data_IF_766448329385
#
_entry.id   IF_766448329385
#
_cell.length_a   1.000
_cell.length_b   1.000
_cell.length_c   1.000
_cell.angle_alpha   90.00
_cell.angle_beta   90.00
_cell.angle_gamma   90.00
#
_symmetry.space_group_name_H-M   'P 1'
#
loop_
_entity.id
_entity.type
_entity.pdbx_description
1 polymer ?
#
# COMPACT_ATOMS: atom_id res chain seq x y z
N UNK A 1 -23.98 36.20 -4.41
CA UNK A 1 -22.61 36.90 -3.74
C UNK A 1 -21.73 35.58 -3.10
N UNK A 2 -21.01 35.26 -4.22
CA UNK A 2 -19.78 34.64 -3.80
C UNK A 2 -18.89 35.57 -3.21
N UNK A 3 -18.69 34.84 -1.39
CA UNK A 3 -17.86 36.34 -0.96
C UNK A 3 -16.53 35.72 -1.65
N UNK A 4 -15.60 36.44 -2.88
CA UNK A 4 -14.07 36.48 -2.98
C UNK A 4 -13.69 36.99 -1.84
N UNK A 5 -12.98 36.35 -1.03
CA UNK A 5 -11.91 36.80 -0.07
C UNK A 5 -10.35 36.86 -1.13
N UNK A 6 -10.01 38.01 -1.52
CA UNK A 6 -8.53 37.89 -2.01
C UNK A 6 -7.75 38.28 -0.95
N UNK A 7 -6.88 37.36 -0.79
CA UNK A 7 -6.09 37.80 0.13
C UNK A 7 -5.05 37.85 -0.24
N UNK A 8 -4.57 39.33 -0.34
CA UNK A 8 -3.14 40.01 -0.49
C UNK A 8 -2.43 39.84 0.42
N UNK A 9 -1.76 39.09 0.73
CA UNK A 9 -0.44 39.18 1.67
C UNK A 9 0.65 40.36 0.84
N UNK A 10 0.73 41.69 1.62
CA UNK A 10 1.75 42.49 1.28
C UNK A 10 2.68 43.01 2.74
N UNK A 11 3.87 42.02 1.97
CA UNK A 11 5.34 42.98 2.54
C UNK A 11 5.62 43.53 2.01
N UNK A 12 5.93 45.48 2.74
CA UNK A 12 6.53 45.99 1.86
C UNK A 12 6.53 46.15 0.23
N UNK A 13 5.68 46.86 0.01
CA UNK A 13 4.94 46.79 -1.32
C UNK A 13 5.74 45.56 -2.42
N UNK A 14 5.88 44.20 -1.83
CA UNK A 14 5.90 43.29 -2.87
C UNK A 14 4.90 42.30 -2.57
N UNK A 15 3.76 41.76 -3.54
CA UNK A 15 3.45 40.94 -3.56
C UNK A 15 4.32 39.68 -2.82
N UNK A 16 3.76 38.94 -1.98
CA UNK A 16 4.49 37.82 -1.33
C UNK A 16 3.65 36.22 -1.98
N UNK A 17 2.73 36.51 -1.99
CA UNK A 17 1.59 35.47 -2.62
C UNK A 17 1.11 35.69 -3.54
N UNK A 18 1.09 34.69 -4.66
CA UNK A 18 -0.30 34.66 -5.76
C UNK A 18 -1.20 33.25 -5.06
N UNK A 19 -2.46 33.31 -4.76
CA UNK A 19 -3.47 32.42 -5.07
C UNK A 19 -4.12 32.28 -6.32
N UNK A 20 -3.69 31.33 -7.11
CA UNK A 20 -4.58 31.64 -8.23
C UNK A 20 -5.59 29.98 -8.09
N UNK A 21 -6.66 30.72 -8.64
CA UNK A 21 -7.97 29.84 -8.01
C UNK A 21 -7.82 28.73 -9.59
N UNK A 22 -7.81 27.39 -9.30
CA UNK A 22 -7.04 26.44 -10.14
C UNK A 22 -8.62 26.03 -11.11
N UNK A 23 -9.60 26.93 -10.93
CA UNK A 23 -10.74 26.57 -11.52
C UNK A 23 -11.33 27.16 -12.47
N UNK A 24 -12.13 27.01 -13.98
CA UNK A 24 -12.43 27.60 -14.66
C UNK A 24 -13.89 28.22 -14.13
N UNK A 25 -14.24 28.98 -14.30
CA UNK A 25 -15.49 30.05 -13.95
C UNK A 25 -16.36 30.28 -14.78
N UNK A 26 -16.21 29.35 -16.11
CA UNK A 26 -16.95 29.50 -17.28
C UNK A 26 -17.90 27.87 -16.52
N UNK A 27 -17.61 26.81 -16.11
CA UNK A 27 -18.21 25.64 -16.27
C UNK A 27 -17.84 25.32 -14.50
N UNK A 28 -18.99 26.21 -13.91
CA UNK A 28 -19.91 26.26 -12.72
C UNK A 28 -21.40 25.37 -12.50
N UNK A 29 -21.76 24.19 -12.03
CA UNK A 29 -22.91 23.70 -11.70
C UNK A 29 -23.78 25.03 -11.56
N UNK A 30 -25.69 24.70 -11.84
CA UNK A 30 -26.27 25.48 -10.91
C UNK A 30 -26.58 25.53 -9.68
N UNK A 31 -26.62 26.40 -8.98
CA UNK A 31 -27.01 26.56 -7.54
C UNK A 31 -27.77 25.64 -6.51
N UNK A 32 -28.92 25.32 -7.58
CA UNK A 32 -30.35 24.95 -7.33
C UNK A 32 -30.35 23.02 -7.75
N UNK A 33 -30.02 22.39 -6.10
CA UNK A 33 -30.38 20.97 -6.58
C UNK A 33 -31.47 20.81 -7.42
N UNK A 34 -31.21 19.43 -8.28
CA UNK A 34 -32.44 19.44 -8.91
C UNK A 34 -32.60 17.69 -8.37
N UNK A 35 -31.75 16.99 -7.75
CA UNK A 35 -31.77 15.86 -6.92
C UNK A 35 -32.43 16.03 -5.62
N UNK A 36 -33.67 15.18 -5.51
CA UNK A 36 -33.91 14.99 -3.52
C UNK A 36 -32.62 14.86 -2.62
N UNK A 37 -33.17 15.38 -1.53
CA UNK A 37 -32.09 14.89 -0.44
C UNK A 37 -32.50 13.80 -0.07
N UNK A 38 -33.43 13.03 -0.25
CA UNK A 38 -33.78 11.94 0.48
C UNK A 38 -32.91 10.31 -1.04
N UNK A 39 -33.19 10.93 -2.38
CA UNK A 39 -32.89 10.19 -2.77
C UNK A 39 -31.30 10.53 -3.14
N UNK A 40 -30.55 11.71 -2.65
CA UNK A 40 -28.87 11.70 -2.81
C UNK A 40 -28.55 10.41 -1.08
N UNK A 41 -29.67 10.80 -0.67
CA UNK A 41 -29.04 10.21 0.71
C UNK A 41 -28.66 8.25 0.38
N UNK A 42 -29.76 7.83 -0.12
CA UNK A 42 -30.25 6.59 -0.86
C UNK A 42 -29.09 5.97 -1.49
N UNK A 43 -28.50 6.73 -2.56
CA UNK A 43 -27.33 6.74 -3.28
C UNK A 43 -25.85 6.75 -2.65
N UNK A 44 -26.30 7.69 -1.54
CA UNK A 44 -24.46 7.58 -0.66
C UNK A 44 -24.63 6.39 0.37
N UNK A 45 -25.80 5.56 1.19
CA UNK A 45 -25.72 4.71 1.74
C UNK A 45 -25.76 3.33 0.92
N UNK A 46 -26.77 3.14 -0.33
CA UNK A 46 -26.77 2.21 -1.23
C UNK A 46 -24.73 1.90 -1.55
N UNK A 47 -24.03 3.34 -1.80
CA UNK A 47 -22.66 3.09 -2.50
C UNK A 47 -21.49 2.61 -1.94
N UNK A 48 -22.05 3.44 -0.20
CA UNK A 48 -21.00 2.69 0.62
C UNK A 48 -21.17 2.13 1.86
N UNK A 49 -22.27 1.27 1.65
CA UNK A 49 -22.56 0.35 2.27
C UNK A 49 -22.73 0.52 4.04
N UNK A 50 -23.42 1.41 4.32
CA UNK A 50 -23.88 1.97 5.95
C UNK A 50 -25.10 3.29 5.70
N UNK A 51 -25.06 3.74 7.07
CA UNK A 51 -26.60 4.47 7.11
C UNK A 51 -26.42 5.80 7.53
N UNK A 52 -27.10 6.27 7.17
CA UNK A 52 -26.70 8.01 7.40
C UNK A 52 -27.06 8.24 8.59
N UNK A 53 -26.09 9.22 9.58
CA UNK A 53 -26.04 9.17 11.01
C UNK A 53 -26.94 10.27 11.57
N UNK A 54 -27.60 10.67 10.71
CA UNK A 54 -29.02 12.21 11.29
C UNK A 54 -28.09 13.48 11.27
N UNK A 55 -26.83 13.88 10.61
CA UNK A 55 -26.06 14.79 10.74
C UNK A 55 -26.82 15.41 9.55
N UNK A 56 -27.37 16.78 8.92
CA UNK A 56 -28.40 17.40 8.07
C UNK A 56 -26.81 17.46 7.08
N UNK A 57 -27.34 17.30 5.95
CA UNK A 57 -26.74 16.88 4.68
C UNK A 57 -25.58 18.56 4.24
N UNK A 58 -24.67 18.98 3.80
CA UNK A 58 -24.47 20.22 3.41
C UNK A 58 -24.45 20.45 1.96
N UNK A 59 -25.01 21.52 1.43
CA UNK A 59 -24.60 21.63 0.47
C UNK A 59 -23.35 22.33 -0.35
N UNK A 60 -22.24 22.08 -1.24
CA UNK A 60 -21.20 22.81 -1.09
C UNK A 60 -20.61 22.61 -2.42
N UNK A 61 -19.38 23.40 -2.87
CA UNK A 61 -19.07 23.39 -4.29
C UNK A 61 -17.38 22.58 -4.23
N UNK A 62 -17.64 21.64 -5.14
CA UNK A 62 -16.60 20.38 -5.59
C UNK A 62 -15.89 20.80 -6.71
N UNK A 63 -14.78 21.45 -6.86
CA UNK A 63 -14.08 21.61 -8.36
C UNK A 63 -13.28 20.33 -8.67
N UNK A 64 -13.97 19.58 -9.93
CA UNK A 64 -13.22 18.63 -10.40
C UNK A 64 -11.73 18.68 -10.98
N UNK A 65 -11.23 17.46 -11.37
CA UNK A 65 -10.15 17.52 -12.53
C UNK A 65 -9.66 17.67 -13.89
N UNK A 66 -11.51 18.15 -14.64
CA UNK A 66 -11.54 17.90 -15.65
C UNK A 66 -11.60 20.06 -15.42
N UNK A 67 -11.49 20.35 -14.77
CA UNK A 67 -11.37 22.00 -14.52
C UNK A 67 -13.07 22.58 -13.94
N UNK A 68 -14.09 21.61 -14.40
CA UNK A 68 -15.88 22.02 -13.98
C UNK A 68 -16.12 22.12 -12.53
N UNK A 69 -16.91 22.47 -11.78
CA UNK A 69 -17.67 22.74 -10.66
C UNK A 69 -18.73 22.17 -10.47
N UNK A 70 -18.91 21.36 -9.60
CA UNK A 70 -20.09 20.49 -9.58
C UNK A 70 -20.69 21.13 -7.94
N UNK A 71 -21.70 21.30 -8.02
CA UNK A 71 -22.98 21.50 -6.51
C UNK A 71 -22.97 19.88 -5.96
N UNK A 72 -22.54 19.48 -4.97
CA UNK A 72 -23.01 18.25 -4.07
C UNK A 72 -23.53 18.64 -2.55
N UNK A 73 -23.86 17.49 -2.37
CA UNK A 73 -24.52 16.98 -0.88
C UNK A 73 -23.52 16.42 -0.42
N UNK A 74 -22.71 16.81 0.72
CA UNK A 74 -21.80 16.48 1.52
C UNK A 74 -22.63 15.45 2.57
N UNK A 75 -22.78 14.19 2.34
CA UNK A 75 -23.56 13.33 3.17
C UNK A 75 -22.83 12.61 4.03
N UNK A 76 -22.83 11.95 5.74
CA UNK A 76 -22.49 11.56 6.72
C UNK A 76 -22.75 10.07 6.27
N UNK A 77 -22.33 8.90 6.30
CA UNK A 77 -22.73 7.70 6.27
C UNK A 77 -21.88 7.04 7.10
N UNK A 78 -22.18 5.74 8.23
CA UNK A 78 -21.58 5.51 9.46
C UNK A 78 -22.11 3.97 9.52
N UNK A 79 -20.83 3.14 9.33
CA UNK A 79 -20.96 2.11 9.63
C UNK A 79 -20.59 1.52 11.22
N UNK A 80 -20.71 0.33 11.45
CA UNK A 80 -20.20 0.36 12.78
C UNK A 80 -18.50 0.31 13.00
N UNK A 81 -18.43 -0.02 12.32
CA UNK A 81 -16.59 0.34 11.67
C UNK A 81 -16.00 1.55 11.37
N UNK A 82 -17.08 2.68 10.55
CA UNK A 82 -16.05 3.21 9.63
C UNK A 82 -17.22 4.95 9.90
N UNK A 83 -16.38 6.26 9.56
CA UNK A 83 -17.21 7.59 9.27
C UNK A 83 -17.23 8.04 7.96
N UNK A 84 -17.72 8.20 6.84
CA UNK A 84 -17.68 8.64 5.36
C UNK A 84 -18.74 9.77 5.29
N UNK A 85 -17.53 10.75 4.58
CA UNK A 85 -18.50 11.74 3.57
C UNK A 85 -19.53 10.93 2.55
N UNK A 86 -20.12 10.94 1.97
CA UNK A 86 -20.00 11.26 0.28
C UNK A 86 -20.65 12.60 -0.22
N UNK A 87 -19.74 12.68 -1.20
CA UNK A 87 -20.47 14.04 -1.98
C UNK A 87 -20.68 13.98 -3.77
N UNK A 88 -22.34 13.78 -2.81
CA UNK A 88 -23.23 13.09 -3.85
C UNK A 88 -23.64 14.64 -4.62
N UNK A 89 -23.34 14.34 -5.89
CA UNK A 89 -23.69 15.17 -6.96
C UNK A 89 -24.95 15.96 -6.93
N UNK A 90 -25.56 16.76 -6.51
CA UNK A 90 -26.84 17.62 -6.92
C UNK A 90 -27.63 17.33 -7.65
N UNK A 91 -27.30 16.91 -9.03
CA UNK A 91 -27.90 17.15 -10.54
C UNK A 91 -28.09 15.58 -10.80
N UNK A 92 -27.18 14.96 -10.77
CA UNK A 92 -26.35 13.67 -11.27
C UNK A 92 -27.20 12.44 -10.43
N UNK A 93 -27.55 12.83 -9.01
CA UNK A 93 -27.66 11.94 -7.64
C UNK A 93 -26.16 10.57 -7.46
N UNK A 94 -25.60 11.19 -8.57
CA UNK A 94 -24.31 9.91 -7.91
C UNK A 94 -23.52 10.48 -7.45
N UNK A 95 -22.67 9.60 -6.41
CA UNK A 95 -21.23 9.87 -5.87
C UNK A 95 -20.20 10.05 -6.31
N UNK A 96 -19.53 11.11 -6.51
CA UNK A 96 -18.51 11.80 -7.50
C UNK A 96 -17.63 11.86 -6.60
N UNK A 97 -17.29 11.69 -5.57
CA UNK A 97 -16.26 12.02 -4.18
C UNK A 97 -16.23 11.69 -3.10
N UNK A 98 -15.42 10.94 -2.20
CA UNK A 98 -15.62 10.32 -1.17
C UNK A 98 -14.50 10.88 -0.04
N UNK A 99 -15.18 11.79 0.85
CA UNK A 99 -13.90 11.85 2.03
C UNK A 99 -14.35 11.19 3.23
N UNK A 100 -13.17 9.93 3.35
CA UNK A 100 -13.17 9.87 4.29
C UNK A 100 -12.67 10.00 5.99
N UNK A 101 -13.60 10.44 7.04
CA UNK A 101 -12.81 10.62 8.30
C UNK A 101 -11.99 9.53 8.78
N UNK A 102 -11.55 8.63 8.12
CA UNK A 102 -10.28 7.48 8.78
C UNK A 102 -9.21 7.65 7.53
N UNK A 103 -9.06 8.87 7.25
CA UNK A 103 -7.64 9.31 6.25
C UNK A 103 -6.32 9.09 7.03
N UNK A 104 -6.49 8.48 8.38
CA UNK A 104 -5.49 8.56 8.84
C UNK A 104 -5.64 7.36 9.06
N UNK A 105 -4.61 6.30 9.24
CA UNK A 105 -3.48 5.29 9.66
C UNK A 105 -2.79 5.36 10.56
N UNK A 106 -2.91 4.60 11.78
CA UNK A 106 -1.55 4.60 12.87
C UNK A 106 -1.11 3.44 13.04
N UNK A 107 0.26 2.98 12.56
CA UNK A 107 0.53 1.24 13.05
C UNK A 107 1.79 1.32 13.68
N UNK A 108 1.92 0.63 15.13
CA UNK A 108 2.93 0.12 15.83
C UNK A 108 3.70 -0.74 15.33
N UNK A 109 5.48 -0.61 14.83
CA UNK A 109 5.67 -1.53 13.58
C UNK A 109 7.14 -0.87 13.98
N UNK A 110 8.02 -2.20 13.16
CA UNK A 110 9.31 -1.54 12.87
C UNK A 110 9.83 -0.91 11.33
N UNK A 111 10.03 0.45 11.92
CA UNK A 111 10.59 0.36 10.74
C UNK A 111 11.01 0.23 9.43
N UNK A 112 10.82 0.72 8.03
CA UNK A 112 11.60 -0.53 6.93
C UNK A 112 12.99 -0.32 6.76
N UNK A 113 13.55 0.84 7.60
CA UNK A 113 14.77 0.88 7.50
C UNK A 113 15.76 0.65 8.90
N UNK A 114 14.77 -0.53 9.63
CA UNK A 114 14.89 -1.20 10.96
C UNK A 114 14.95 -2.38 10.57
N UNK A 115 16.15 -3.36 11.06
CA UNK A 115 16.52 -4.83 10.35
C UNK A 115 15.39 -5.66 11.53
N UNK A 116 15.75 -5.82 12.60
CA UNK A 116 15.42 -6.03 13.87
C UNK A 116 14.49 -5.48 14.53
N UNK A 117 13.67 -6.54 15.48
CA UNK A 117 12.87 -6.04 16.66
C UNK A 117 13.60 -5.11 17.70
N UNK A 118 15.39 -5.24 18.13
CA UNK A 118 15.73 -4.68 18.76
C UNK A 118 15.94 -3.12 18.50
N UNK A 119 16.18 -2.56 17.27
CA UNK A 119 16.03 -1.44 17.14
C UNK A 119 15.17 -0.55 17.26
N UNK A 120 14.21 -1.20 17.85
CA UNK A 120 12.39 -1.11 18.34
C UNK A 120 11.40 -0.53 17.50
N UNK A 121 10.49 -0.72 18.15
CA UNK A 121 8.91 -0.34 17.32
C UNK A 121 9.11 1.34 17.07
N UNK A 122 8.04 1.43 16.60
CA UNK A 122 7.91 3.04 16.25
C UNK A 122 6.23 3.25 15.76
N UNK A 123 5.55 3.94 16.77
CA UNK A 123 4.31 4.58 16.01
C UNK A 123 4.34 5.72 14.58
N UNK A 124 4.13 4.91 13.93
CA UNK A 124 4.12 5.51 12.54
C UNK A 124 2.23 6.29 11.76
N UNK A 125 2.38 7.46 11.88
CA UNK A 125 0.98 7.63 11.20
C UNK A 125 1.02 8.13 9.92
N UNK A 126 0.12 7.30 9.43
CA UNK A 126 -0.47 7.51 7.68
C UNK A 126 1.02 7.56 7.16
N UNK A 127 1.87 6.19 7.41
CA UNK A 127 2.89 5.60 6.15
C UNK A 127 2.77 5.71 4.48
N UNK A 128 1.30 5.26 4.57
CA UNK A 128 0.87 4.53 3.07
C UNK A 128 1.05 5.94 1.91
N UNK A 129 1.98 5.81 1.12
CA UNK A 129 1.70 6.20 -0.21
C UNK A 129 0.52 6.23 -0.94
N UNK A 130 -0.29 7.66 -0.85
CA UNK A 130 -1.27 7.65 -1.60
C UNK A 130 -0.98 8.03 -3.43
N UNK A 131 0.17 8.34 -4.42
CA UNK A 131 0.73 8.05 -4.98
C UNK A 131 0.33 6.78 -5.87
N UNK A 132 1.06 5.68 -4.63
CA UNK A 132 0.57 4.06 -5.28
C UNK A 132 -0.14 3.59 -4.83
N UNK A 133 -0.46 3.73 -3.27
CA UNK A 133 -2.01 3.39 -2.99
C UNK A 133 -3.17 4.22 -2.83
N UNK A 134 -3.79 4.11 -3.79
CA UNK A 134 -4.62 4.84 -4.08
C UNK A 134 -6.00 5.69 -3.35
N UNK A 135 -6.21 4.51 -2.70
CA UNK A 135 -7.20 3.89 -1.61
C UNK A 135 -6.61 3.61 -0.34
N UNK A 136 -5.13 3.83 -0.36
CA UNK A 136 -4.53 3.83 1.50
C UNK A 136 -4.44 1.77 1.09
N UNK A 137 -4.23 1.47 2.32
CA UNK A 137 -3.66 0.17 2.71
C UNK A 137 -4.76 -0.54 3.11
N UNK A 138 -6.22 -0.21 4.12
CA UNK A 138 -6.80 -1.02 4.52
C UNK A 138 -7.92 -0.83 3.49
N UNK A 139 -8.70 -1.42 2.22
CA UNK A 139 -9.16 -0.98 1.41
C UNK A 139 -9.62 -1.93 0.69
N UNK A 140 -10.43 -2.56 0.01
CA UNK A 140 -10.24 -3.47 -0.87
C UNK A 140 -11.38 -3.60 -2.26
N UNK A 141 -11.33 -4.38 -3.38
CA UNK A 141 -11.68 -4.76 -3.88
C UNK A 141 -11.96 -3.63 -5.18
N UNK A 142 -12.56 -3.50 -6.38
CA UNK A 142 -13.36 -2.85 -7.31
C UNK A 142 -13.73 -1.76 -6.49
N UNK A 143 -14.47 -2.14 -5.23
CA UNK A 143 -15.60 -0.92 -4.75
C UNK A 143 -14.75 -0.09 -3.80
N UNK A 144 -13.51 -0.33 -3.45
CA UNK A 144 -12.48 0.41 -2.43
C UNK A 144 -13.16 0.16 -1.17
N UNK A 145 -13.59 -0.99 -0.57
CA UNK A 145 -14.40 -0.94 0.72
C UNK A 145 -13.11 -1.34 1.82
N UNK A 146 -13.22 -0.36 2.44
CA UNK A 146 -12.42 -0.18 3.24
C UNK A 146 -12.51 -1.18 4.48
N UNK A 147 -11.67 -1.77 4.99
CA UNK A 147 -11.39 -2.47 6.36
C UNK A 147 -10.69 -2.17 7.21
N UNK A 148 -11.79 -2.72 8.11
CA UNK A 148 -10.38 -2.50 10.13
C UNK A 148 -9.37 -3.42 9.57
N UNK A 149 -9.23 -4.24 8.85
CA UNK A 149 -8.08 -5.53 9.25
C UNK A 149 -7.12 -5.17 8.63
N UNK A 150 -5.79 -6.44 9.41
CA UNK A 150 -4.94 -6.19 8.01
C UNK A 150 -4.88 -6.79 6.47
N UNK A 151 -6.02 -6.60 6.02
CA UNK A 151 -6.49 -6.52 4.77
C UNK A 151 -6.46 -5.44 3.76
N UNK A 152 -5.79 -5.23 2.79
CA UNK A 152 -6.33 -4.28 1.36
C UNK A 152 -5.88 -4.71 0.11
N UNK A 153 -5.53 -3.83 -0.59
CA UNK A 153 -5.46 -3.76 -1.99
C UNK A 153 -4.60 -4.48 -2.41
N UNK A 154 -3.07 -4.56 -1.51
CA UNK A 154 -1.80 -5.34 -2.15
C UNK A 154 -1.55 -6.29 -1.32
N UNK A 155 -2.07 -6.21 0.31
CA UNK A 155 -1.56 -7.31 0.72
C UNK A 155 -2.45 -7.86 1.56
N UNK A 156 -2.57 -8.74 1.81
CA UNK A 156 -3.95 -9.98 3.51
C UNK A 156 -2.47 -10.21 4.13
N UNK A 157 -2.49 -9.75 5.62
CA UNK A 157 -1.80 -10.27 6.46
C UNK A 157 -2.25 -10.98 7.53
N UNK A 158 -2.29 -12.45 7.54
CA UNK A 158 -2.80 -13.26 8.39
C UNK A 158 -2.32 -14.46 8.95
N UNK A 159 -2.74 -15.16 10.46
CA UNK A 159 -2.02 -16.45 10.94
C UNK A 159 -2.91 -17.49 10.45
N UNK A 160 -2.44 -18.74 10.07
CA UNK A 160 -3.55 -19.94 9.85
C UNK A 160 -2.97 -20.50 11.54
N UNK A 161 -4.41 -20.76 11.90
CA UNK A 161 -4.97 -21.53 13.13
C UNK A 161 -4.86 -22.98 13.11
N UNK A 162 -4.64 -23.64 11.98
CA UNK A 162 -5.08 -25.10 12.13
C UNK A 162 -4.45 -25.47 10.38
N UNK A 163 -3.58 -26.30 10.46
CA UNK A 163 -2.81 -27.00 10.08
C UNK A 163 -3.17 -27.81 8.36
N UNK A 164 -4.28 -27.89 8.54
CA UNK A 164 -5.11 -27.76 7.33
C UNK A 164 -5.36 -26.15 6.25
N UNK A 165 -5.56 -25.61 7.38
CA UNK A 165 -5.61 -24.35 5.86
C UNK A 165 -6.34 -23.74 6.02
N UNK A 166 -7.65 -24.93 7.00
CA UNK A 166 -9.20 -23.93 6.63
C UNK A 166 -9.48 -22.99 7.29
N UNK A 167 -8.37 -22.34 8.57
CA UNK A 167 -8.87 -21.50 9.50
C UNK A 167 -7.64 -20.49 9.34
N UNK A 168 -7.75 -19.12 9.39
CA UNK A 168 -6.88 -17.98 9.46
C UNK A 168 -7.42 -16.89 9.70
N UNK A 169 -6.86 -16.13 10.41
CA UNK A 169 -6.84 -14.85 11.67
C UNK A 169 -6.24 -13.50 11.05
N UNK A 170 -7.09 -12.72 10.70
CA UNK A 170 -6.43 -11.25 10.35
C UNK A 170 -6.13 -10.63 11.81
N UNK A 171 -5.92 -9.41 11.53
CA UNK A 171 -5.33 -8.35 13.44
C UNK A 171 -6.17 -7.45 12.51
N UNK A 172 -7.38 -7.36 13.72
CA UNK A 172 -8.45 -5.79 13.69
C UNK A 172 -7.82 -4.59 14.24
N UNK A 173 -7.77 -3.71 13.64
CA UNK A 173 -7.38 -2.10 14.26
C UNK A 173 -8.20 -1.85 15.28
N UNK A 174 -8.17 -1.21 16.15
CA UNK A 174 -9.38 0.16 17.00
C UNK A 174 -9.42 1.40 16.14
N UNK A 175 -10.67 1.88 16.06
CA UNK A 175 -11.30 3.44 15.62
C UNK A 175 -10.14 3.95 16.91
N UNK A 176 -9.58 4.87 17.24
CA UNK A 176 -9.46 5.72 18.30
C UNK A 176 -9.47 7.50 17.74
N UNK A 177 -10.33 8.37 18.09
CA UNK A 177 -10.43 9.58 17.76
C UNK A 177 -10.49 9.79 16.19
N UNK A 178 -11.34 8.62 16.02
CA UNK A 178 -11.46 8.76 14.21
C UNK A 178 -9.96 8.27 13.13
N UNK A 179 -9.36 7.81 14.05
CA UNK A 179 -7.87 7.14 13.47
C UNK A 179 -8.38 5.78 13.44
N UNK A 180 -7.91 4.66 12.08
CA UNK A 180 -7.67 3.49 12.45
C UNK A 180 -6.30 2.90 13.00
N UNK A 181 -6.41 2.73 14.14
CA UNK A 181 -4.84 2.27 14.90
C UNK A 181 -4.32 0.67 15.12
N UNK A 182 -3.20 0.33 14.46
CA UNK A 182 -2.86 -0.80 14.99
C UNK A 182 -1.36 -1.03 15.88
N UNK A 183 -2.22 -0.31 16.84
CA UNK A 183 -1.33 -0.20 18.17
C UNK A 183 -0.65 -1.46 19.17
N UNK A 184 -0.16 -2.44 18.57
CA UNK A 184 0.36 -3.82 19.00
C UNK A 184 1.69 -3.63 19.44
N UNK A 185 1.93 -4.32 20.61
CA UNK A 185 3.33 -3.87 21.55
C UNK A 185 4.18 -5.31 21.03
N UNK A 186 5.19 -5.25 20.86
CA UNK A 186 5.84 -6.58 20.64
C UNK A 186 7.05 -7.10 22.27
N UNK A 187 6.93 -8.24 22.96
CA UNK A 187 7.64 -8.26 23.98
C UNK A 187 8.14 -10.02 23.26
N UNK A 188 9.87 -9.54 23.48
CA UNK A 188 10.74 -10.43 23.31
C UNK A 188 11.07 -11.59 23.76
N UNK A 189 10.54 -11.14 25.44
CA UNK A 189 11.13 -12.32 26.25
C UNK A 189 9.61 -13.33 26.72
N UNK A 190 8.72 -13.38 25.58
CA UNK A 190 7.90 -14.10 25.42
C UNK A 190 7.64 -14.92 23.99
N UNK A 191 7.31 -16.34 24.46
CA UNK A 191 7.03 -16.66 22.72
C UNK A 191 6.64 -15.91 21.86
N UNK A 192 6.65 -16.12 20.71
CA UNK A 192 5.85 -15.45 19.59
C UNK A 192 4.51 -15.96 19.06
N UNK A 193 4.30 -16.95 20.04
CA UNK A 193 2.45 -17.67 19.48
C UNK A 193 1.90 -16.75 20.79
N UNK A 194 2.04 -15.82 21.72
CA UNK A 194 1.32 -14.88 22.78
C UNK A 194 0.75 -14.08 22.07
N UNK A 195 -0.58 -13.90 22.39
CA UNK A 195 -1.60 -13.03 21.68
C UNK A 195 -1.22 -11.74 21.39
N UNK A 196 -0.09 -11.09 22.57
CA UNK A 196 0.23 -9.99 22.08
C UNK A 196 1.20 -9.66 20.93
N UNK A 197 2.05 -11.25 21.30
CA UNK A 197 2.85 -11.19 19.80
C UNK A 197 2.49 -11.56 18.76
N UNK A 198 1.43 -12.10 18.10
CA UNK A 198 1.27 -12.50 17.44
C UNK A 198 0.18 -11.46 16.63
N UNK A 199 -0.78 -10.76 16.77
CA UNK A 199 -0.83 -9.31 16.15
C UNK A 199 0.05 -8.69 16.17
N UNK A 200 1.16 -7.98 17.10
CA UNK A 200 1.89 -7.20 16.04
C UNK A 200 2.57 -7.95 15.33
N UNK A 201 2.87 -9.35 15.19
CA UNK A 201 3.53 -9.82 14.21
C UNK A 201 2.76 -9.52 12.40
N UNK A 202 1.56 -9.99 12.97
CA UNK A 202 0.61 -9.66 11.45
C UNK A 202 0.49 -8.13 11.15
N UNK A 203 0.79 -7.01 12.06
CA UNK A 203 1.03 -6.09 11.85
C UNK A 203 2.20 -5.55 10.94
N UNK A 204 3.28 -5.66 11.62
CA UNK A 204 4.64 -5.54 10.97
C UNK A 204 4.23 -5.90 9.52
N UNK A 205 4.46 -7.66 9.12
CA UNK A 205 3.98 -7.77 8.05
C UNK A 205 3.27 -7.14 7.26
N UNK A 206 2.11 -7.00 7.49
CA UNK A 206 1.52 -5.53 6.55
C UNK A 206 1.82 -4.98 6.62
N UNK A 207 2.74 -3.93 7.53
CA UNK A 207 3.19 -2.36 7.05
C UNK A 207 4.22 -2.56 6.42
N UNK A 208 5.33 -3.83 6.59
CA UNK A 208 6.69 -4.03 5.62
C UNK A 208 5.78 -4.43 4.45
N UNK A 209 5.36 -4.86 4.19
CA UNK A 209 4.31 -5.64 2.03
C UNK A 209 3.95 -4.38 1.75
N UNK A 210 3.21 -3.72 2.35
CA UNK A 210 2.46 -2.00 1.79
C UNK A 210 4.02 -1.62 1.43
N UNK A 211 4.57 -0.90 2.30
CA UNK A 211 5.71 -0.30 2.08
C UNK A 211 6.87 -0.91 1.25
N UNK A 212 7.24 -1.97 0.90
CA UNK A 212 7.71 -2.75 -0.06
C UNK A 212 6.76 -2.64 -1.30
N UNK A 213 5.75 -2.77 -1.60
CA UNK A 213 4.85 -2.19 -2.63
C UNK A 213 4.95 -0.78 -3.31
N UNK A 214 5.22 0.25 -2.25
CA UNK A 214 4.55 1.43 -2.93
C UNK A 214 6.24 2.19 -3.00
N UNK A 215 7.08 1.56 -2.56
CA UNK A 215 8.64 1.74 -2.82
C UNK A 215 8.24 1.21 -4.70
N UNK A 216 8.45 -0.26 -4.61
CA UNK A 216 8.83 -0.29 -5.81
C UNK A 216 7.78 -0.03 -6.94
N UNK A 217 6.58 0.48 -6.16
CA UNK A 217 5.37 0.81 -7.61
C UNK A 217 6.36 2.79 -8.06
N UNK A 218 6.88 2.96 -7.28
CA UNK A 218 7.63 3.70 -7.72
C UNK A 218 9.27 4.31 -8.72
N UNK A 219 9.30 3.43 -8.64
CA UNK A 219 10.56 1.91 -9.25
C UNK A 219 9.92 1.29 -10.45
N UNK A 220 8.67 1.12 -10.69
CA UNK A 220 7.85 0.42 -11.84
C UNK A 220 7.59 -0.86 -11.53
N UNK A 221 7.60 -1.21 -10.71
CA UNK A 221 6.91 -2.42 -10.10
C UNK A 221 5.30 -2.12 -10.21
N UNK A 222 4.65 -1.87 -11.66
CA UNK A 222 3.36 -1.59 -11.58
C UNK A 222 2.12 -2.50 -11.99
N UNK A 223 1.13 -1.91 -12.41
CA UNK A 223 0.45 -3.00 -12.81
C UNK A 223 0.79 -3.29 -14.31
N UNK A 224 1.20 -2.49 -15.03
CA UNK A 224 1.75 -3.18 -16.56
C UNK A 224 2.74 -3.78 -16.48
N UNK A 225 4.01 -4.28 -15.13
CA UNK A 225 4.45 -4.98 -14.78
C UNK A 225 4.36 -6.08 -13.99
N UNK A 226 3.18 -6.39 -14.08
CA UNK A 226 2.41 -7.54 -13.32
C UNK A 226 2.71 -7.32 -11.90
N UNK A 227 2.72 -6.73 -10.60
CA UNK A 227 2.57 -6.10 -9.68
C UNK A 227 1.43 -6.84 -8.71
N UNK A 228 1.36 -6.90 -7.51
CA UNK A 228 0.44 -7.61 -6.77
C UNK A 228 -0.94 -6.66 -6.03
N UNK A 229 -1.69 -6.91 -6.82
CA UNK A 229 -2.54 -6.43 -6.25
C UNK A 229 -4.22 -6.48 -7.02
N UNK A 230 -5.12 -6.19 -5.60
CA UNK A 230 -6.49 -6.97 -6.06
C UNK A 230 -7.18 -6.28 -7.17
N UNK A 231 -7.12 -5.04 -7.04
CA UNK A 231 -7.43 -3.59 -8.13
C UNK A 231 -6.33 -3.19 -8.77
N UNK A 232 -6.30 -3.10 -10.23
CA UNK A 232 -5.51 -2.33 -11.09
C UNK A 232 -5.85 -1.23 -11.21
N UNK A 233 -7.05 -0.49 -11.02
CA UNK A 233 -7.65 0.72 -11.18
C UNK A 233 -7.50 1.20 -12.74
N UNK A 234 -7.57 0.40 -14.06
CA UNK A 234 -7.66 -0.31 -15.36
C UNK A 234 -6.10 0.33 -15.47
N UNK A 235 -5.37 0.29 -15.03
CA UNK A 235 -3.91 0.31 -15.67
C UNK A 235 -3.01 -0.49 -16.16
N UNK A 236 -3.89 -1.81 -16.05
CA UNK A 236 -3.31 -2.99 -17.31
C UNK A 236 -2.87 -3.92 -15.89
N UNK A 237 -2.52 -4.98 -16.38
CA UNK A 237 -1.83 -6.30 -16.03
C UNK A 237 -3.32 -7.34 -15.34
N UNK A 238 -3.01 -8.19 -15.02
CA UNK A 238 -4.29 -8.91 -14.09
C UNK A 238 -4.36 -8.48 -12.67
N UNK A 239 -5.96 -8.47 -12.57
CA UNK A 239 -5.90 -8.31 -10.80
C UNK A 239 -6.23 -9.39 -10.13
N UNK A 240 -6.68 -8.66 -8.96
CA UNK A 240 -7.16 -9.99 -8.00
C UNK A 240 -5.88 -11.04 -7.91
N UNK A 241 -4.97 -9.99 -7.50
CA UNK A 241 -3.36 -10.98 -7.14
C UNK A 241 -2.85 -10.11 -5.51
N UNK A 242 -3.55 -9.74 -4.88
CA UNK A 242 -2.57 -9.28 -3.38
C UNK A 242 -1.75 -10.57 -3.30
N UNK A 243 -0.34 -9.74 -2.38
CA UNK A 243 0.14 -10.83 -1.58
C UNK A 243 -0.61 -11.06 -0.60
N UNK A 244 -0.57 -12.77 -0.10
CA UNK A 244 -0.72 -13.18 0.92
C UNK A 244 0.27 -13.53 1.74
N UNK A 245 0.16 -12.81 3.18
CA UNK A 245 1.19 -13.41 4.20
C UNK A 245 0.64 -13.77 5.59
N UNK A 246 1.40 -15.23 5.30
CA UNK A 246 0.85 -15.95 6.52
C UNK A 246 1.83 -15.75 7.38
N UNK A 247 1.89 -15.15 8.33
CA UNK A 247 2.84 -14.97 9.56
C UNK A 247 2.48 -16.26 10.59
N UNK A 248 3.87 -16.60 11.39
CA UNK A 248 4.36 -17.93 11.85
C UNK A 248 3.55 -19.08 11.37
N UNK A 249 3.46 -19.23 9.94
CA UNK A 249 2.84 -20.56 9.52
C UNK A 249 3.20 -21.61 10.07
N UNK A 250 2.92 -22.26 10.17
CA UNK A 250 2.38 -23.85 10.81
C UNK A 250 2.82 -24.65 9.96
N UNK A 251 3.36 -24.45 8.74
CA UNK A 251 4.05 -25.44 7.91
C UNK A 251 5.44 -25.49 7.90
N UNK A 252 6.22 -24.83 8.42
CA UNK A 252 7.37 -25.17 8.68
C UNK A 252 8.15 -24.50 9.62
N UNK A 253 9.34 -24.66 10.28
CA UNK A 253 10.35 -23.61 10.81
C UNK A 253 11.82 -23.29 10.38
N UNK A 254 12.27 -22.10 11.43
CA UNK A 254 13.89 -21.71 10.94
C UNK A 254 13.70 -21.65 9.49
N UNK A 255 12.89 -20.78 8.50
CA UNK A 255 12.96 -20.56 7.23
C UNK A 255 11.94 -19.25 7.15
N UNK A 256 11.83 -18.84 5.57
CA UNK A 256 10.45 -18.50 5.08
C UNK A 256 10.24 -19.18 3.83
N UNK A 257 9.14 -18.84 3.14
CA UNK A 257 8.89 -18.81 1.34
C UNK A 257 8.41 -17.88 0.81
N UNK A 258 8.33 -17.90 -0.79
CA UNK A 258 7.47 -16.96 -1.58
C UNK A 258 7.19 -17.96 -2.56
N UNK A 259 6.29 -18.23 -2.63
CA UNK A 259 5.19 -18.97 -3.88
C UNK A 259 4.64 -17.69 -4.60
N UNK A 260 5.08 -17.88 -5.64
CA UNK A 260 4.97 -16.94 -6.78
C UNK A 260 4.42 -17.69 -8.07
N UNK A 261 3.03 -17.32 -8.37
CA UNK A 261 2.25 -17.75 -9.40
C UNK A 261 2.53 -16.95 -10.21
N UNK A 262 1.77 -17.51 -11.77
CA UNK A 262 1.71 -15.87 -13.07
C UNK A 262 0.87 -14.72 -12.06
N UNK A 263 0.74 -13.45 -12.89
CA UNK A 263 0.13 -12.58 -13.16
C UNK A 263 -1.29 -12.96 -12.81
N UNK A 264 -2.18 -12.03 -12.06
CA UNK A 264 -3.69 -12.35 -11.61
C UNK A 264 -3.85 -13.68 -10.98
N UNK A 265 -2.83 -14.02 -10.18
CA UNK A 265 -2.80 -15.25 -9.13
C UNK A 265 -1.88 -14.76 -7.57
N UNK A 266 -3.04 -14.68 -6.38
CA UNK A 266 -2.23 -14.44 -5.19
C UNK A 266 -0.86 -14.63 -4.82
N UNK A 267 -0.12 -13.82 -4.86
CA UNK A 267 1.85 -14.60 -4.29
C UNK A 267 1.55 -15.18 -3.03
N UNK A 268 2.04 -16.06 -2.52
CA UNK A 268 1.70 -16.55 -1.12
C UNK A 268 2.75 -16.66 0.00
N UNK A 269 3.66 -15.47 0.71
CA UNK A 269 4.56 -15.44 1.37
C UNK A 269 4.13 -16.33 2.57
N UNK A 270 4.93 -17.24 3.16
CA UNK A 270 5.17 -17.98 4.00
C UNK A 270 6.43 -17.35 5.49
N UNK A 271 5.84 -17.40 6.49
CA UNK A 271 6.70 -16.51 7.39
C UNK A 271 6.66 -17.58 8.35
N UNK A 272 7.94 -18.05 9.35
CA UNK A 272 7.79 -19.16 9.95
C UNK A 272 8.58 -18.84 11.70
N UNK A 273 8.33 -19.24 12.62
CA UNK A 273 9.08 -19.58 14.11
C UNK A 273 10.32 -20.26 13.80
N UNK A 274 11.22 -19.30 14.37
CA UNK A 274 12.69 -19.80 14.60
C UNK A 274 13.16 -20.45 15.64
N UNK A 275 12.99 -21.26 16.15
CA UNK A 275 13.34 -22.47 17.17
C UNK A 275 14.83 -22.88 17.83
N UNK A 276 15.99 -22.02 17.00
CA UNK A 276 16.99 -22.25 17.34
C UNK A 276 17.74 -21.43 18.78
N UNK A 277 16.82 -20.85 19.36
CA UNK A 277 16.94 -19.88 20.72
C UNK A 277 16.53 -19.96 21.74
N UNK A 278 16.86 -19.83 22.78
CA UNK A 278 15.99 -20.75 24.07
C UNK A 278 14.64 -19.86 24.13
N UNK A 279 14.66 -18.58 23.55
CA UNK A 279 13.29 -18.05 23.41
C UNK A 279 12.56 -17.96 21.98
N UNK A 280 11.85 -18.30 21.02
CA UNK A 280 11.92 -18.80 19.78
C UNK A 280 11.80 -17.28 19.32
N UNK A 281 12.22 -17.32 18.02
CA UNK A 281 11.99 -15.71 17.52
C UNK A 281 11.11 -15.92 16.08
N UNK A 282 10.36 -14.37 16.14
CA UNK A 282 9.58 -14.46 15.00
C UNK A 282 9.87 -13.82 13.56
N UNK A 283 9.97 -14.28 12.33
CA UNK A 283 10.91 -14.19 11.20
C UNK A 283 9.80 -12.59 10.55
N UNK A 284 8.24 -12.64 10.76
CA UNK A 284 7.25 -11.50 10.71
C UNK A 284 8.46 -9.86 11.14
N UNK A 285 9.09 -10.33 12.47
CA UNK A 285 9.93 -8.71 13.49
C UNK A 285 11.31 -8.82 13.44
N UNK A 286 11.96 -9.44 11.80
CA UNK A 286 13.27 -9.09 11.47
C UNK A 286 12.80 -8.82 10.09
N UNK A 287 12.95 -7.73 9.30
CA UNK A 287 12.38 -6.77 8.33
C UNK A 287 13.20 -7.43 7.28
N UNK A 288 14.43 -7.62 7.34
CA UNK A 288 15.05 -8.47 6.03
C UNK A 288 14.28 -9.67 5.50
N UNK A 289 13.56 -10.52 6.19
CA UNK A 289 13.26 -11.88 5.75
C UNK A 289 12.07 -11.13 5.37
N UNK A 290 10.75 -11.01 5.47
CA UNK A 290 9.79 -10.51 4.59
C UNK A 290 10.71 -10.10 3.48
N UNK A 291 11.09 -8.68 3.35
CA UNK A 291 11.52 -8.11 2.38
C UNK A 291 12.44 -8.96 1.44
N UNK A 292 12.98 -10.01 1.58
CA UNK A 292 14.09 -11.32 0.94
C UNK A 292 12.45 -12.03 0.37
N UNK A 293 11.65 -11.99 0.73
CA UNK A 293 10.54 -13.08 0.53
C UNK A 293 9.72 -12.21 -0.71
N UNK A 294 9.44 -11.71 -0.32
CA UNK A 294 8.58 -10.30 -1.34
C UNK A 294 9.10 -10.18 -2.62
N UNK A 295 11.06 -10.10 -2.34
CA UNK A 295 11.66 -9.84 -3.98
C UNK A 295 11.88 -11.14 -4.38
N UNK A 296 11.44 -12.35 -3.94
CA UNK A 296 11.06 -13.56 -4.88
C UNK A 296 10.27 -13.46 -5.89
N UNK A 297 8.97 -12.46 -5.25
CA UNK A 297 7.60 -12.58 -5.95
C UNK A 297 8.21 -11.33 -7.14
N UNK A 298 8.65 -10.55 -6.71
CA UNK A 298 8.93 -9.00 -7.81
C UNK A 298 9.85 -9.83 -8.95
N UNK A 299 10.95 -10.75 -8.80
CA UNK A 299 12.18 -11.58 -9.46
C UNK A 299 11.39 -12.24 -10.44
N UNK A 300 10.58 -13.10 -9.61
CA UNK A 300 9.59 -13.61 -10.54
C UNK A 300 8.74 -13.64 -11.35
N UNK A 301 7.94 -12.67 -11.15
CA UNK A 301 6.66 -11.70 -11.58
C UNK A 301 7.33 -11.07 -13.00
N UNK A 302 8.46 -9.93 -13.32
CA UNK A 302 9.05 -9.41 -14.36
C UNK A 302 10.14 -10.42 -15.20
N UNK A 303 10.56 -11.53 -14.43
CA UNK A 303 11.52 -12.17 -15.53
C UNK A 303 10.42 -12.91 -15.97
N UNK A 304 10.19 -12.54 -17.62
CA UNK A 304 9.68 -13.66 -18.32
C UNK A 304 8.21 -13.08 -18.53
N UNK A 305 7.70 -12.05 -18.35
CA UNK A 305 6.61 -11.17 -18.38
C UNK A 305 5.32 -11.25 -17.85
N UNK A 306 5.42 -11.54 -16.37
CA UNK A 306 4.39 -12.04 -15.66
C UNK A 306 3.97 -13.70 -15.82
N UNK A 307 4.67 -14.57 -16.25
CA UNK A 307 4.46 -16.08 -16.59
C UNK A 307 5.39 -16.67 -15.08
N UNK A 308 5.80 -16.05 -14.47
CA UNK A 308 6.50 -16.75 -13.53
C UNK A 308 7.10 -17.90 -13.65
N UNK A 309 7.66 -18.17 -14.39
CA UNK A 309 8.22 -19.84 -14.96
C UNK A 309 9.83 -19.67 -15.45
N UNK A 310 9.98 -18.75 -15.66
CA UNK A 310 11.52 -18.29 -16.12
C UNK A 310 12.76 -18.52 -15.24
N UNK A 311 12.21 -18.41 -14.13
CA UNK A 311 13.48 -19.17 -12.45
C UNK A 311 13.06 -20.44 -12.41
N UNK A 312 12.67 -20.98 -13.09
CA UNK A 312 12.78 -22.65 -12.66
C UNK A 312 14.22 -23.15 -12.93
N UNK A 313 14.74 -23.11 -13.51
CA UNK A 313 15.86 -24.24 -13.60
C UNK A 313 16.89 -23.72 -12.56
N UNK A 314 18.17 -24.73 -12.11
CA UNK A 314 18.91 -24.82 -11.15
C UNK A 314 19.85 -23.50 -11.23
N UNK A 315 20.17 -23.07 -12.50
CA UNK A 315 21.12 -21.79 -12.93
C UNK A 315 20.34 -20.67 -12.60
N UNK A 316 19.18 -20.62 -12.87
CA UNK A 316 18.71 -19.47 -12.55
C UNK A 316 17.69 -19.06 -11.02
N UNK A 317 17.38 -20.26 -10.50
CA UNK A 317 17.31 -20.56 -9.08
C UNK A 317 18.53 -19.66 -7.80
N UNK A 318 19.85 -20.48 -8.83
CA UNK A 318 21.14 -20.23 -7.40
C UNK A 318 21.58 -18.89 -8.00
N UNK A 319 21.51 -18.40 -8.80
CA UNK A 319 21.17 -16.80 -9.73
C UNK A 319 20.48 -15.86 -9.13
N UNK A 320 19.61 -16.30 -8.82
CA UNK A 320 18.57 -15.67 -8.04
C UNK A 320 18.39 -15.36 -6.62
N UNK A 321 19.62 -16.42 -5.97
CA UNK A 321 20.10 -16.01 -4.58
C UNK A 321 21.59 -15.81 -4.62
N UNK A 322 21.77 -15.17 -3.38
CA UNK A 322 21.88 -14.02 -2.81
C UNK A 322 22.68 -12.90 -3.29
N UNK A 323 23.12 -12.07 -5.11
CA UNK A 323 23.68 -11.23 -5.54
C UNK A 323 22.49 -10.63 -5.73
N UNK A 324 21.27 -10.48 -5.82
CA UNK A 324 19.97 -9.38 -6.35
C UNK A 324 19.79 -8.91 -4.40
N UNK A 325 19.70 -9.84 -3.31
CA UNK A 325 19.56 -9.29 -1.57
C UNK A 325 21.10 -8.34 -1.75
N UNK A 326 22.41 -8.19 -1.95
CA UNK A 326 23.25 -7.19 -1.52
C UNK A 326 22.80 -5.77 -2.32
N UNK A 327 22.41 -5.85 -3.97
CA UNK A 327 21.83 -4.66 -5.05
C UNK A 327 20.73 -4.21 -4.35
N UNK A 328 19.13 -4.66 -4.44
CA UNK A 328 18.23 -4.11 -3.33
C UNK A 328 18.05 -3.40 -2.19
N UNK A 329 19.43 -4.63 -0.48
CA UNK A 329 19.29 -3.89 0.23
C UNK A 329 20.07 -3.02 0.28
N UNK A 330 21.24 -2.59 0.32
CA UNK A 330 21.66 -1.61 -0.17
C UNK A 330 21.18 -0.76 -0.84
N UNK A 331 20.28 -0.34 -2.31
CA UNK A 331 19.14 0.70 -2.67
C UNK A 331 18.15 1.09 -1.36
N UNK A 332 18.22 0.05 -0.73
CA UNK A 332 16.64 -0.06 0.71
C UNK A 332 17.23 1.21 1.35
N UNK A 333 18.12 0.75 2.18
CA UNK A 333 19.57 1.46 3.07
C UNK A 333 20.14 2.77 2.33
N UNK A 334 20.40 2.59 1.09
CA UNK A 334 21.16 3.47 0.82
C UNK A 334 20.53 4.79 0.32
N UNK A 335 18.96 4.57 -0.04
CA UNK A 335 18.51 5.58 -0.14
C UNK A 335 17.92 6.57 0.61
N UNK A 336 17.94 6.19 1.90
CA UNK A 336 17.27 6.79 3.38
C UNK A 336 18.53 7.74 4.08
N UNK A 337 20.09 7.57 3.31
CA UNK A 337 20.79 9.03 3.58
C UNK A 337 20.40 10.23 2.66
N UNK A 338 19.99 11.07 3.70
CA UNK A 338 20.05 12.68 2.76
C UNK A 338 20.79 13.17 1.55
N UNK A 339 21.42 12.69 1.22
CA UNK A 339 21.84 13.71 0.15
C UNK A 339 21.51 13.44 -1.15
N UNK A 340 20.43 14.53 -1.50
CA UNK A 340 20.09 15.51 -2.88
C UNK A 340 21.14 15.00 -3.92
N UNK A 341 20.23 13.49 -4.82
CA UNK A 341 20.26 13.15 -5.95
C UNK A 341 19.02 12.80 -6.40
N UNK A 342 18.73 13.31 -7.84
CA UNK A 342 17.49 12.62 -8.15
C UNK A 342 17.07 11.24 -8.29
N UNK A 343 16.76 9.90 -7.73
CA UNK A 343 16.98 8.75 -8.12
C UNK A 343 16.69 8.62 -9.46
N UNK A 344 17.72 7.43 -10.16
CA UNK A 344 17.17 6.64 -11.63
C UNK A 344 15.76 6.30 -11.55
N UNK A 345 15.26 7.15 -12.53
CA UNK A 345 13.71 5.97 -12.96
C UNK A 345 14.25 4.78 -13.94
N UNK A 346 13.52 3.47 -13.31
CA UNK A 346 13.01 2.45 -14.18
C UNK A 346 13.30 2.99 -15.46
N UNK A 347 14.18 2.78 -16.24
CA UNK A 347 13.76 3.50 -17.61
C UNK A 347 13.59 2.48 -18.48
N UNK A 348 11.66 2.38 -19.51
CA UNK A 348 11.26 1.75 -20.10
C UNK A 348 11.73 0.43 -20.55
N UNK A 349 11.96 -0.04 -19.42
CA UNK A 349 12.88 -2.36 -19.35
C UNK A 349 11.16 -2.37 -19.76
N UNK A 350 11.23 -2.93 -20.88
CA UNK A 350 10.07 -3.86 -21.82
C UNK A 350 10.44 -5.13 -21.08
N UNK A 351 9.59 -5.61 -20.60
CA UNK A 351 9.24 -7.07 -19.77
C UNK A 351 10.25 -7.81 -20.92
N UNK A 352 10.99 -8.41 -20.62
CA UNK A 352 11.62 -9.85 -21.55
C UNK A 352 10.36 -11.20 -22.14
N UNK A 353 10.23 -10.96 -23.19
CA UNK A 353 9.01 -11.44 -23.55
C UNK A 353 9.69 -13.28 -23.73
N UNK A 354 10.11 -13.74 -23.20
CA UNK A 354 11.10 -14.98 -23.53
C UNK A 354 11.72 -15.56 -22.39
N UNK A 355 11.11 -16.75 -21.91
CA UNK A 355 12.92 -16.99 -21.13
C UNK A 355 13.42 -17.97 -22.39
N UNK A 356 14.31 -17.09 -22.60
CA UNK A 356 15.17 -17.06 -23.45
C UNK A 356 16.73 -17.59 -22.28
N UNK A 357 17.52 -18.56 -23.19
CA UNK A 357 18.80 -19.19 -22.95
C UNK A 357 19.70 -18.86 -21.99
N UNK A 358 20.78 -19.81 -22.10
CA UNK A 358 22.23 -19.21 -21.45
C UNK A 358 22.68 -17.80 -21.24
N UNK A 359 22.18 -16.67 -21.85
CA UNK A 359 22.29 -15.19 -22.36
C UNK A 359 20.98 -14.79 -22.19
N UNK A 360 20.45 -14.97 -21.11
CA UNK A 360 19.27 -13.85 -20.07
C UNK A 360 20.32 -13.24 -19.90
N UNK A 361 21.47 -11.81 -20.70
CA UNK A 361 21.59 -10.79 -20.05
C UNK A 361 21.06 -10.01 -19.42
N UNK A 362 20.79 -9.95 -18.72
CA UNK A 362 19.98 -9.73 -17.37
C UNK A 362 20.81 -7.85 -17.69
N UNK A 363 19.61 -6.98 -18.88
CA UNK A 363 20.48 -5.45 -18.67
C UNK A 363 19.85 -4.60 -17.35
N UNK A 364 19.99 -5.14 -16.43
CA UNK A 364 20.52 -4.68 -14.96
C UNK A 364 21.76 -4.92 -14.22
N UNK A 365 22.37 -5.62 -15.15
CA UNK A 365 24.17 -5.81 -14.71
C UNK A 365 24.74 -4.50 -15.58
N UNK A 366 24.37 -3.55 -16.15
CA UNK A 366 24.62 -2.21 -16.58
C UNK A 366 24.03 -1.28 -15.47
N UNK A 367 22.88 -0.74 -15.16
CA UNK A 367 22.58 0.13 -14.41
C UNK A 367 22.09 0.30 -13.21
N UNK A 368 23.08 -0.92 -12.16
CA UNK A 368 23.22 -1.27 -11.06
C UNK A 368 24.22 -1.02 -10.81
N UNK A 369 25.01 -1.18 -11.68
CA UNK A 369 26.68 -1.03 -11.61
C UNK A 369 27.06 0.62 -11.84
N UNK A 370 26.60 1.23 -12.77
CA UNK A 370 26.90 2.52 -12.74
C UNK A 370 26.20 3.64 -11.13
N UNK A 371 25.61 2.81 -10.67
CA UNK A 371 24.96 3.86 -9.35
C UNK A 371 26.16 2.87 -8.52
N UNK A 372 26.90 1.95 -8.29
CA UNK A 372 27.23 1.40 -7.30
C UNK A 372 29.01 1.99 -7.69
N UNK A 373 29.43 2.47 -9.15
CA UNK A 373 30.61 3.23 -9.04
C UNK A 373 30.68 5.27 -8.94
N UNK A 374 29.63 5.30 -8.21
CA UNK A 374 29.64 6.67 -7.57
C UNK A 374 29.37 6.75 -6.37
N UNK A 375 29.55 5.88 -5.55
CA UNK A 375 29.93 5.67 -4.07
C UNK A 375 30.93 5.02 -3.67
N UNK A 376 32.22 5.42 -3.99
CA UNK A 376 33.39 4.94 -3.80
C UNK A 376 33.69 4.94 -2.36
N UNK A 377 34.07 4.05 -1.64
CA UNK A 377 34.30 3.91 -0.25
C UNK A 377 35.00 2.67 0.23
N UNK A 378 36.09 2.06 0.46
CA UNK A 378 36.18 0.67 0.76
C UNK A 378 36.00 -0.23 1.67
N UNK A 379 35.70 -1.27 1.86
CA UNK A 379 35.38 -2.23 2.68
C UNK A 379 34.09 -2.44 3.56
#
# INVERSE_FOLDING_TARGET
>A
MLWQTLHNAFDSNKVISFGNSFVDTSKIASPIPTVSLKDAILEAESTLGGAHNGIQPMLRYLARPDGSVALVRAIQVQNSTIFIVAYVDAHSGKVISINNFVADTTFRVLPIEKKTISDGLELLKNPEGLDTSPVGWNSIGENHVLTTDTVGNNVIAFKVLSNDGSTAKTTTGQIKDGQLTFDFTYDQTKDPTDPGNDDAARTNAFYVANEFHDILYRYGFTEQAFNFQSDNFGKGGQANDPVQISVQDPSGFNNANFFTPPDGQPGICRLFIFDQTNVRQDSAMENSIPIHELTHGVTTRMTGGGTAVCLSSLEARIRNLPIWWWGLFTAFWGLYKPTSRQPPVMSDSRPAPFCSGPSAKIFWSTYIFEITSAAGGPW
#
